data_IF_819599537919
#
_entry.id   IF_819599537919
#
_cell.length_a   1.000
_cell.length_b   1.000
_cell.length_c   1.000
_cell.angle_alpha   90.00
_cell.angle_beta   90.00
_cell.angle_gamma   90.00
#
_symmetry.space_group_name_H-M   'P 1'
#
loop_
_entity.id
_entity.type
_entity.pdbx_description
1 polymer ?
#
# COMPACT_ATOMS: atom_id res chain seq x y z
N UNK A 1 6.75 -16.29 16.49
CA UNK A 1 7.73 -15.19 16.06
C UNK A 1 6.78 -14.02 14.55
N UNK A 2 7.53 -13.25 14.40
CA UNK A 2 7.12 -12.63 13.48
C UNK A 2 7.60 -13.61 12.27
N UNK A 3 7.32 -13.74 10.71
CA UNK A 3 7.55 -14.45 9.76
C UNK A 3 7.94 -14.26 8.80
N UNK A 4 8.94 -14.56 8.23
CA UNK A 4 9.11 -14.15 6.20
C UNK A 4 7.83 -13.93 5.49
N UNK A 5 8.01 -13.20 4.99
CA UNK A 5 6.73 -13.18 3.49
C UNK A 5 6.44 -12.21 3.51
N UNK A 6 5.16 -12.33 2.81
CA UNK A 6 3.95 -11.22 2.82
C UNK A 6 2.65 -11.09 3.78
N UNK A 7 2.41 -9.90 3.97
CA UNK A 7 1.39 -9.32 4.81
C UNK A 7 0.64 -8.34 3.84
N UNK A 8 -0.69 -8.39 4.47
CA UNK A 8 -1.95 -7.49 4.21
C UNK A 8 -1.49 -6.07 5.53
N UNK A 9 -1.51 -4.78 5.46
CA UNK A 9 -1.34 -4.53 6.31
C UNK A 9 -2.54 -3.49 6.26
N UNK A 10 -3.09 -3.31 7.82
CA UNK A 10 -4.10 -2.32 7.61
C UNK A 10 -3.15 -1.40 8.95
N UNK A 11 -3.62 -0.29 9.02
CA UNK A 11 -3.11 0.75 9.62
C UNK A 11 -3.55 1.79 9.77
N UNK A 12 -4.15 2.94 10.99
CA UNK A 12 -4.64 4.26 11.12
C UNK A 12 -3.83 4.88 11.60
N UNK A 13 -4.37 6.45 12.49
CA UNK A 13 -3.78 7.18 12.99
C UNK A 13 -4.98 8.14 13.47
N UNK A 14 -5.01 9.31 13.79
CA UNK A 14 -6.14 10.08 14.64
C UNK A 14 -6.44 10.99 13.36
N UNK A 15 -5.78 10.84 12.36
CA UNK A 15 -6.11 11.64 10.89
C UNK A 15 -6.57 11.27 10.46
N UNK A 16 -6.52 9.32 10.13
CA UNK A 16 -7.07 8.38 8.99
C UNK A 16 -6.74 7.44 9.22
N UNK A 17 -6.84 6.77 8.19
CA UNK A 17 -6.40 4.80 8.14
C UNK A 17 -6.06 4.80 6.55
N UNK A 18 -4.97 3.74 6.55
CA UNK A 18 -4.85 2.87 4.69
C UNK A 18 -4.93 1.51 5.40
N UNK A 19 -4.50 1.11 4.10
CA UNK A 19 -3.90 -0.33 3.72
C UNK A 19 -2.98 -0.45 3.11
N UNK A 20 -2.13 -1.48 2.94
CA UNK A 20 -0.95 -1.62 2.24
C UNK A 20 -0.56 -3.29 2.17
N UNK A 21 0.20 -2.99 1.15
CA UNK A 21 1.22 -4.39 1.01
C UNK A 21 2.39 -4.71 1.82
N UNK A 22 3.50 -5.51 2.78
CA UNK A 22 4.28 -5.31 3.29
C UNK A 22 5.12 -6.64 3.19
N UNK A 23 5.89 -7.06 3.22
CA UNK A 23 7.14 -8.09 2.82
C UNK A 23 8.41 -8.10 3.61
N UNK A 24 7.84 -9.02 4.34
CA UNK A 24 8.90 -8.74 5.78
C UNK A 24 10.20 -10.56 5.10
N UNK A 25 11.33 -10.10 4.84
CA UNK A 25 12.54 -11.03 4.05
C UNK A 25 14.07 -10.72 5.08
N UNK A 26 14.57 -11.74 6.30
CA UNK A 26 15.63 -11.14 6.92
C UNK A 26 16.01 -10.17 7.52
N UNK A 27 14.61 -9.26 8.20
CA UNK A 27 15.02 -8.05 8.97
C UNK A 27 14.79 -6.85 7.90
N UNK A 28 14.38 -7.28 7.08
CA UNK A 28 14.04 -5.92 6.08
C UNK A 28 12.60 -6.15 5.90
N UNK A 29 12.25 -4.84 5.66
CA UNK A 29 10.44 -4.14 5.25
C UNK A 29 10.78 -3.97 3.76
N UNK A 30 10.11 -4.09 3.12
CA UNK A 30 9.60 -3.36 1.98
C UNK A 30 8.11 -3.52 1.63
N UNK A 31 7.46 -2.43 0.98
CA UNK A 31 6.28 -2.73 0.84
C UNK A 31 5.68 -1.16 0.08
N UNK A 32 4.46 -1.01 -0.20
CA UNK A 32 3.61 0.27 -0.42
C UNK A 32 2.33 -0.05 -0.57
N UNK A 33 1.72 1.00 -1.01
CA UNK A 33 0.12 1.29 -0.97
C UNK A 33 0.03 2.18 -1.93
N UNK A 34 -1.11 2.54 -2.50
CA UNK A 34 -1.69 3.40 -3.58
C UNK A 34 -0.99 5.11 -3.80
N UNK A 35 -0.16 5.10 -2.62
CA UNK A 35 0.53 6.92 -3.18
C UNK A 35 1.66 6.60 -2.55
N UNK A 36 2.03 5.62 -1.17
CA UNK A 36 3.13 5.60 -0.55
C UNK A 36 3.78 3.81 -0.46
N UNK A 37 5.58 4.46 -1.00
CA UNK A 37 6.38 3.41 -0.57
C UNK A 37 6.64 2.92 0.54
N UNK A 38 6.83 1.87 1.37
CA UNK A 38 7.63 1.45 2.55
C UNK A 38 9.05 0.75 2.69
N UNK A 39 9.84 0.80 3.82
CA UNK A 39 10.99 0.72 3.22
C UNK A 39 11.80 0.64 5.29
N UNK A 40 12.58 -0.39 5.11
CA UNK A 40 13.04 -0.32 6.65
C UNK A 40 13.87 -1.52 6.95
N UNK A 41 13.99 -1.75 7.98
CA UNK A 41 14.47 -3.29 9.07
C UNK A 41 13.47 -3.35 10.58
N UNK A 42 13.47 -4.68 10.35
CA UNK A 42 12.81 -5.55 11.82
C UNK A 42 14.06 -5.91 12.73
N UNK A 43 13.64 -5.97 14.21
CA UNK A 43 14.00 -7.82 14.98
C UNK A 43 12.76 -7.91 15.63
N UNK A 44 13.43 -8.87 16.21
CA UNK A 44 12.21 -10.00 16.46
C UNK A 44 13.29 -10.73 17.71
N UNK A 45 12.13 -10.98 18.65
CA UNK A 45 12.68 -11.35 19.78
C UNK A 45 11.72 -11.88 20.61
N UNK A 46 11.35 -13.55 20.02
CA UNK A 46 10.20 -14.69 20.19
C UNK A 46 9.07 -13.67 19.82
N UNK A 47 8.23 -13.67 20.73
CA UNK A 47 7.37 -12.99 20.00
C UNK A 47 7.05 -11.06 20.11
N UNK A 48 7.92 -10.38 20.32
CA UNK A 48 7.88 -9.12 20.33
C UNK A 48 8.75 -9.07 18.90
N UNK A 49 8.60 -7.64 18.72
CA UNK A 49 9.21 -7.00 17.18
C UNK A 49 9.65 -5.72 17.53
N UNK A 50 10.52 -5.23 16.94
CA UNK A 50 10.98 -3.76 16.96
C UNK A 50 11.14 -3.59 15.31
N UNK A 51 10.49 -2.21 15.01
CA UNK A 51 10.99 -1.83 13.68
C UNK A 51 11.22 -0.34 13.57
N UNK A 52 11.83 -0.20 12.30
CA UNK A 52 12.29 1.28 12.07
C UNK A 52 11.64 1.17 10.13
N UNK A 53 10.20 2.17 10.38
CA UNK A 53 9.92 2.16 9.32
C UNK A 53 9.86 3.44 8.20
N UNK A 54 10.21 3.63 6.87
CA UNK A 54 10.73 4.81 6.06
C UNK A 54 9.37 4.81 5.19
N UNK A 55 8.43 5.96 5.26
CA UNK A 55 7.60 5.72 4.61
C UNK A 55 7.33 7.13 3.38
N UNK A 56 7.47 6.88 2.48
CA UNK A 56 7.81 7.86 1.25
C UNK A 56 7.00 8.42 0.11
N UNK A 57 5.87 9.09 -0.76
CA UNK A 57 5.50 9.61 -1.37
C UNK A 57 6.35 8.90 -2.89
N UNK A 58 5.10 8.21 -3.45
CA UNK A 58 5.71 8.04 -4.78
C UNK A 58 4.47 7.86 -6.01
N UNK A 59 3.53 8.59 -5.54
CA UNK A 59 2.40 9.45 -6.23
C UNK A 59 1.58 10.06 -5.79
N UNK A 60 1.13 11.00 -6.56
CA UNK A 60 -0.07 12.19 -5.83
C UNK A 60 -1.50 11.44 -5.82
N UNK A 61 -2.14 11.52 -4.93
CA UNK A 61 -3.49 11.55 -4.51
C UNK A 61 -3.59 12.11 -3.05
N UNK A 62 -4.06 10.89 -2.17
CA UNK A 62 -4.46 11.73 -0.59
C UNK A 62 -3.40 11.61 0.13
N UNK A 63 -3.48 12.68 1.08
CA UNK A 63 -2.27 12.91 1.95
C UNK A 63 -2.00 12.08 2.91
N UNK A 64 -0.96 12.11 3.45
CA UNK A 64 -0.34 10.66 4.43
C UNK A 64 -1.20 10.86 5.28
N UNK A 65 -1.34 9.74 6.08
CA UNK A 65 -1.95 9.39 7.34
C UNK A 65 -1.03 10.39 8.37
N UNK A 66 0.20 10.47 8.25
CA UNK A 66 1.19 11.18 9.09
C UNK A 66 0.98 12.56 9.28
N UNK A 67 1.01 13.09 7.52
CA UNK A 67 0.96 14.54 7.72
C UNK A 67 1.98 15.31 6.31
N UNK A 68 2.77 14.52 6.72
CA UNK A 68 4.21 14.94 6.02
C UNK A 68 4.25 13.80 5.13
N UNK A 69 5.36 13.75 3.89
CA UNK A 69 5.01 12.86 2.76
C UNK A 69 6.50 11.95 2.61
N UNK A 70 7.26 12.11 3.35
CA UNK A 70 8.20 11.16 4.18
C UNK A 70 8.41 11.25 5.15
N UNK A 71 8.31 10.30 6.21
CA UNK A 71 8.42 10.21 7.84
C UNK A 71 9.68 8.61 7.92
N UNK A 72 10.14 8.82 9.18
CA UNK A 72 10.62 7.72 9.46
C UNK A 72 9.72 7.26 11.16
N UNK A 73 9.33 6.23 11.25
CA UNK A 73 8.29 5.63 12.10
C UNK A 73 9.10 4.34 12.91
N UNK A 74 9.44 4.81 14.57
CA UNK A 74 9.90 3.82 15.27
C UNK A 74 8.69 3.17 15.84
N UNK A 75 8.71 1.62 15.56
CA UNK A 75 7.52 0.51 15.65
C UNK A 75 8.26 -0.13 16.95
N UNK A 76 7.13 -0.97 18.04
CA UNK A 76 7.46 -2.11 18.66
C UNK A 76 5.87 -2.79 18.66
N UNK A 77 6.05 -4.12 18.22
CA UNK A 77 5.02 -4.96 18.16
C UNK A 77 5.07 -5.99 19.05
N UNK A 78 4.16 -7.19 18.35
CA UNK A 78 3.63 -7.89 19.09
C UNK A 78 2.82 -9.24 18.11
N UNK A 79 3.64 -10.47 18.12
CA UNK A 79 3.16 -11.66 17.26
C UNK A 79 1.87 -12.74 17.63
N UNK A 80 1.00 -12.84 17.20
CA UNK A 80 -0.02 -13.44 17.26
C UNK A 80 -0.17 -14.65 16.29
N UNK A 81 0.06 -15.26 16.38
CA UNK A 81 -0.39 -16.79 15.47
C UNK A 81 0.39 -16.21 13.36
N UNK A 82 -1.09 -16.11 12.86
CA UNK A 82 -0.86 -15.57 11.56
C UNK A 82 -1.04 -13.63 11.49
N UNK A 83 -1.26 -13.34 12.72
CA UNK A 83 -1.37 -11.63 12.72
C UNK A 83 0.45 -11.37 13.36
N UNK A 84 0.48 -9.64 13.33
CA UNK A 84 0.95 -9.07 14.29
C UNK A 84 0.31 -7.86 14.27
N UNK A 85 0.43 -6.86 15.79
CA UNK A 85 0.00 -5.53 15.58
C UNK A 85 0.98 -4.76 15.87
N UNK A 86 1.92 -3.55 15.76
CA UNK A 86 2.49 -2.98 16.59
C UNK A 86 1.76 -1.34 16.60
N UNK A 87 2.48 -0.71 16.81
CA UNK A 87 2.39 0.76 17.47
C UNK A 87 3.96 1.86 17.37
N UNK A 88 3.62 2.58 17.50
CA UNK A 88 4.61 4.15 17.35
C UNK A 88 4.38 5.52 16.97
N UNK A 89 5.46 6.31 16.74
CA UNK A 89 5.46 7.29 16.33
C UNK A 89 6.78 7.87 15.44
N UNK A 90 5.97 8.82 14.37
CA UNK A 90 6.94 9.02 13.18
C UNK A 90 7.64 10.20 14.16
N UNK A 91 8.60 10.32 13.92
CA UNK A 91 10.05 11.45 14.15
C UNK A 91 9.85 12.56 13.67
N UNK A 92 8.86 12.88 12.36
CA UNK A 92 8.59 14.17 11.91
C UNK A 92 7.25 14.51 12.39
N UNK A 93 6.19 13.69 12.60
CA UNK A 93 5.34 14.21 13.49
C UNK A 93 5.08 13.33 14.83
N UNK A 94 5.70 13.60 15.93
CA UNK A 94 6.00 13.08 17.11
C UNK A 94 4.39 13.03 18.11
N UNK A 95 3.54 13.73 17.33
CA UNK A 95 2.01 13.85 17.84
C UNK A 95 1.31 12.77 17.68
N UNK A 96 1.28 12.07 16.66
CA UNK A 96 0.80 11.44 15.80
C UNK A 96 0.96 9.78 15.57
N UNK A 97 0.29 9.11 16.86
CA UNK A 97 0.09 7.92 16.74
C UNK A 97 -0.28 6.96 16.16
N UNK A 98 0.30 6.24 15.81
CA UNK A 98 0.43 4.99 14.43
C UNK A 98 -0.03 3.93 15.42
N UNK A 99 -0.48 3.01 14.76
CA UNK A 99 -0.91 1.56 15.02
C UNK A 99 -1.09 0.82 13.57
N UNK A 100 -0.63 -0.04 13.17
CA UNK A 100 -0.85 -1.22 12.22
C UNK A 100 -1.15 -2.62 12.56
N UNK A 101 -1.85 -3.29 12.08
CA UNK A 101 -2.31 -4.88 12.07
C UNK A 101 -1.48 -5.24 11.01
N UNK A 102 -0.80 -6.45 11.17
CA UNK A 102 0.02 -7.19 9.76
C UNK A 102 -0.68 -8.65 9.40
N UNK A 103 -1.32 -8.79 8.43
CA UNK A 103 -1.87 -9.96 8.55
C UNK A 103 -1.36 -10.73 7.54
N UNK A 104 -0.84 -12.25 7.85
CA UNK A 104 0.08 -13.26 7.28
C UNK A 104 -0.77 -13.45 5.54
N UNK A 105 -0.35 -13.15 4.70
CA UNK A 105 -0.91 -13.69 3.25
C UNK A 105 -0.30 -14.92 3.05
N UNK A 106 -0.97 -16.20 3.29
CA UNK A 106 -1.00 -17.56 2.94
C UNK A 106 -0.92 -17.76 1.38
N UNK A 107 0.00 -17.35 0.57
CA UNK A 107 -0.36 -18.01 -0.49
C UNK A 107 -0.30 -19.63 -0.78
N UNK A 108 -1.59 -19.63 -0.76
CA UNK A 108 -2.11 -20.98 -1.00
C UNK A 108 -1.53 -21.22 -2.58
N UNK A 109 -0.88 -22.49 -2.48
CA UNK A 109 0.11 -22.31 -3.56
C UNK A 109 -1.05 -23.68 -4.55
N UNK A 110 -1.78 -22.38 -5.23
CA UNK A 110 -2.72 -23.01 -6.09
C UNK A 110 -2.01 -23.95 -7.54
N UNK A 111 -2.43 -24.73 -7.48
CA UNK A 111 -1.52 -26.47 -7.75
C UNK A 111 -1.52 -25.43 -8.97
N UNK A 112 -0.27 -26.18 -9.67
CA UNK A 112 0.01 -25.55 -10.96
C UNK A 112 -0.38 -25.45 -12.43
N UNK A 113 -1.37 -26.39 -12.40
CA UNK A 113 -2.80 -26.88 -12.70
C UNK A 113 -3.91 -25.90 -13.09
N UNK A 114 -4.19 -25.04 -11.69
CA UNK A 114 -5.11 -23.59 -11.69
C UNK A 114 -4.75 -23.26 -12.88
N UNK A 115 -5.07 -23.34 -14.09
CA UNK A 115 -5.23 -22.18 -15.12
C UNK A 115 -6.12 -21.39 -15.06
N UNK A 116 -5.94 -19.89 -14.35
CA UNK A 116 -6.44 -18.80 -14.85
C UNK A 116 -7.70 -19.08 -16.02
N UNK A 117 -9.07 -19.44 -16.04
CA UNK A 117 -9.18 -19.28 -16.79
C UNK A 117 -8.92 -17.78 -17.70
N UNK A 118 -8.08 -18.04 -19.25
CA UNK A 118 -7.96 -17.19 -20.22
C UNK A 118 -9.00 -17.33 -20.93
N UNK A 119 -10.31 -16.33 -20.07
CA UNK A 119 -11.56 -15.90 -20.69
C UNK A 119 -11.36 -15.76 -22.28
N UNK A 120 -11.80 -15.95 -23.54
CA UNK A 120 -10.94 -15.48 -24.43
C UNK A 120 -12.03 -14.83 -25.50
N UNK A 121 -12.13 -13.62 -25.11
CA UNK A 121 -12.72 -12.29 -24.59
C UNK A 121 -13.36 -12.35 -26.13
N UNK A 122 -14.55 -12.72 -26.54
CA UNK A 122 -15.35 -12.79 -27.77
C UNK A 122 -15.52 -11.54 -27.74
N UNK A 123 -14.87 -10.75 -28.71
CA UNK A 123 -15.47 -9.34 -29.14
C UNK A 123 -16.41 -9.21 -29.92
N UNK A 124 -17.21 -10.21 -30.09
CA UNK A 124 -18.57 -10.11 -30.71
C UNK A 124 -19.66 -10.08 -29.90
N UNK A 125 -19.34 -10.13 -28.25
CA UNK A 125 -20.25 -9.94 -27.43
C UNK A 125 -19.35 -8.61 -26.67
N UNK A 126 -18.50 -8.26 -26.73
CA UNK A 126 -18.30 -6.76 -26.31
C UNK A 126 -19.71 -5.91 -26.72
N UNK A 127 -19.97 -5.31 -25.79
CA UNK A 127 -21.02 -3.74 -26.18
C UNK A 127 -20.65 -3.01 -27.36
N UNK A 128 -20.91 -3.37 -28.51
CA UNK A 128 -20.28 -2.61 -29.84
C UNK A 128 -21.47 -1.31 -29.52
N UNK A 129 -20.28 -0.16 -28.79
CA UNK A 129 -20.74 1.43 -28.60
C UNK A 129 -20.19 1.87 -27.89
N UNK A 130 -19.40 3.28 -28.41
CA UNK A 130 -19.01 4.17 -27.05
C UNK A 130 -20.83 4.72 -26.08
N UNK A 131 -20.01 4.17 -25.05
CA UNK A 131 -21.03 3.84 -24.00
C UNK A 131 -21.50 5.59 -23.68
N UNK A 132 -22.61 5.76 -23.43
CA UNK A 132 -23.50 7.52 -23.38
C UNK A 132 -22.14 7.72 -22.84
N UNK A 133 -20.90 7.56 -21.55
CA UNK A 133 -20.66 8.34 -20.95
C UNK A 133 -19.12 8.70 -21.61
N UNK A 134 -18.76 8.44 -22.62
CA UNK A 134 -17.98 8.93 -23.49
C UNK A 134 -18.55 10.28 -24.77
N UNK A 135 -18.20 11.24 -23.81
CA UNK A 135 -18.22 12.19 -24.18
C UNK A 135 -17.46 12.76 -25.46
N UNK A 136 -17.84 13.15 -26.65
CA UNK A 136 -16.96 13.47 -27.40
C UNK A 136 -15.98 14.48 -27.11
N UNK A 137 -14.69 14.36 -26.74
CA UNK A 137 -13.64 15.15 -26.57
C UNK A 137 -13.83 16.55 -27.22
N UNK A 138 -14.11 17.89 -27.12
CA UNK A 138 -13.86 18.71 -27.74
C UNK A 138 -12.49 19.10 -28.32
N UNK A 139 -12.94 19.56 -29.98
CA UNK A 139 -11.40 19.65 -30.85
C UNK A 139 -10.65 20.43 -29.83
N UNK A 140 -9.52 20.16 -29.11
CA UNK A 140 -8.24 21.11 -28.97
C UNK A 140 -8.29 22.74 -29.94
N UNK A 141 -8.52 23.54 -29.49
CA UNK A 141 -8.68 24.85 -30.07
C UNK A 141 -7.16 25.73 -29.56
N UNK A 142 -5.91 25.68 -30.68
CA UNK A 142 -5.08 26.45 -29.73
C UNK A 142 -5.76 27.52 -29.58
N UNK A 143 -5.32 28.25 -28.60
CA UNK A 143 -5.80 29.71 -28.26
C UNK A 143 -4.43 30.38 -29.32
N UNK A 144 -5.15 31.36 -29.94
CA UNK A 144 -4.61 32.57 -30.58
C UNK A 144 -3.94 33.79 -29.30
N UNK A 145 -2.25 33.92 -29.33
CA UNK A 145 -1.83 34.30 -28.71
C UNK A 145 -2.05 35.85 -28.80
N UNK A 146 -1.77 36.77 -28.21
CA UNK A 146 -2.32 38.13 -27.54
C UNK A 146 -1.69 39.08 -28.95
N UNK A 147 -2.06 39.79 -29.54
CA UNK A 147 -1.68 40.85 -30.70
C UNK A 147 -1.06 41.70 -29.62
N UNK A 148 -0.17 42.40 -29.89
CA UNK A 148 0.72 43.68 -29.27
C UNK A 148 0.03 45.07 -29.00
#
# INVERSE_FOLDING_TARGET
MLRDGKYAAWFRTPRGQGTGLVELVEGRISGRDSFFTYGGSYQVDQQRFTAVLTVKRHAEGNPSVFGPDEVEVNLTGLCSGAMATCSGMAREAPEVGFECTLIYSQEEALPADAKCAVLKLNPDKLPKGLDSRSRSRPPFTPSRPPAS
#
